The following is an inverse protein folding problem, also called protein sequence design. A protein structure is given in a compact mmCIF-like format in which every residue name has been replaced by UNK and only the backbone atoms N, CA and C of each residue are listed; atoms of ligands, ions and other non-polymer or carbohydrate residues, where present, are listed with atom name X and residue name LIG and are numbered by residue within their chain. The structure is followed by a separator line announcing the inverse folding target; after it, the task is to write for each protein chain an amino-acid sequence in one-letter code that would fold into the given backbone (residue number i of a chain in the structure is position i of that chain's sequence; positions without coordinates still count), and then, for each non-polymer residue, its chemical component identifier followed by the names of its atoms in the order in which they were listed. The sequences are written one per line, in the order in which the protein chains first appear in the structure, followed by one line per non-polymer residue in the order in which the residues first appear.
data_IF_884861311938
#
_entry.id   IF_884861311938
#
_cell.length_a   1.000
_cell.length_b   1.000
_cell.length_c   1.000
_cell.angle_alpha   90.00
_cell.angle_beta   90.00
_cell.angle_gamma   90.00
#
_symmetry.space_group_name_H-M   'P 1'
#
loop_
_entity.id
_entity.type
_entity.pdbx_description
1 polymer ?
#
# COMPACT_ATOMS: atom_id res chain seq x y z
N UNK A 1 27.37 14.42 -6.31
CA UNK A 1 26.40 14.05 -7.09
C UNK A 1 25.67 14.51 -7.85
N UNK A 2 25.23 14.50 -8.85
CA UNK A 2 24.08 15.09 -9.65
C UNK A 2 22.54 15.19 -9.32
N UNK A 3 21.88 15.76 -8.86
CA UNK A 3 20.95 15.96 -8.35
C UNK A 3 19.76 15.39 -9.29
N UNK A 4 19.15 14.06 -9.34
CA UNK A 4 18.22 13.87 -10.70
C UNK A 4 17.21 14.13 -10.82
N UNK A 5 17.09 15.15 -11.70
CA UNK A 5 16.09 15.74 -12.08
C UNK A 5 14.68 14.48 -12.23
N UNK A 6 13.36 15.03 -11.59
CA UNK A 6 12.54 14.40 -11.33
C UNK A 6 11.47 14.96 -12.24
N UNK A 7 10.58 14.36 -13.00
CA UNK A 7 10.23 14.57 -13.75
C UNK A 7 8.70 15.56 -13.34
N UNK A 8 8.15 16.46 -13.99
CA UNK A 8 7.28 17.00 -13.69
C UNK A 8 5.79 16.18 -12.81
N UNK A 9 5.87 15.10 -14.23
CA UNK A 9 4.59 14.17 -13.90
C UNK A 9 5.00 13.71 -12.40
N UNK A 10 5.98 12.62 -12.48
CA UNK A 10 7.08 12.43 -11.00
C UNK A 10 6.69 12.85 -9.64
N UNK A 11 6.82 14.08 -9.92
CA UNK A 11 6.72 15.35 -8.72
C UNK A 11 5.33 15.68 -8.13
N UNK A 12 4.20 15.43 -9.17
CA UNK A 12 2.89 15.59 -9.29
C UNK A 12 2.60 14.22 -8.16
N UNK A 13 3.15 13.11 -9.01
CA UNK A 13 2.90 11.71 -8.21
C UNK A 13 3.21 11.60 -6.37
N UNK A 14 4.56 12.30 -6.89
CA UNK A 14 5.03 12.25 -5.42
C UNK A 14 4.27 13.43 -4.51
N UNK A 15 3.57 14.24 -4.89
CA UNK A 15 2.86 15.51 -3.68
C UNK A 15 1.58 14.64 -3.76
N UNK A 16 0.81 13.60 -4.57
CA UNK A 16 -0.21 13.23 -3.85
C UNK A 16 -0.10 11.82 -2.74
N UNK A 17 1.14 10.90 -2.84
CA UNK A 17 1.67 9.61 -2.70
C UNK A 17 2.06 10.83 -0.97
N UNK A 18 2.23 11.77 -0.53
CA UNK A 18 3.15 13.05 0.57
C UNK A 18 1.84 13.03 1.42
N UNK A 19 0.65 13.67 0.41
CA UNK A 19 -0.95 13.90 1.23
C UNK A 19 -1.11 12.44 1.99
N UNK A 20 -1.34 11.51 1.31
CA UNK A 20 -1.71 10.08 1.75
C UNK A 20 -1.10 10.27 2.64
N UNK A 21 0.10 10.05 3.01
CA UNK A 21 1.22 9.71 4.05
C UNK A 21 0.71 10.33 5.38
N UNK A 22 0.67 11.72 4.81
CA UNK A 22 0.65 12.53 6.17
C UNK A 22 -1.07 12.49 6.75
N UNK A 23 -1.73 11.54 6.04
CA UNK A 23 -3.27 11.51 6.86
C UNK A 23 -3.57 10.41 7.71
N UNK A 24 -2.18 8.81 7.30
CA UNK A 24 -2.22 8.07 7.64
C UNK A 24 -2.20 8.16 9.03
N UNK A 25 -3.24 7.05 10.10
CA UNK A 25 -3.73 6.59 11.64
C UNK A 25 -2.16 6.35 12.05
N UNK A 26 -2.09 6.53 13.27
CA UNK A 26 -0.92 5.84 13.68
C UNK A 26 -0.96 4.10 14.05
N UNK A 27 -1.37 3.87 13.50
CA UNK A 27 -1.62 2.39 13.72
C UNK A 27 -1.66 1.47 12.77
N UNK A 28 -0.98 0.15 12.74
CA UNK A 28 -0.95 -1.10 11.72
C UNK A 28 -2.22 -1.39 11.43
N UNK A 29 -2.63 -1.27 9.96
CA UNK A 29 -4.44 -2.00 9.59
C UNK A 29 -4.35 -2.85 9.60
N UNK A 30 -3.26 -4.16 9.75
CA UNK A 30 -3.09 -5.50 9.64
C UNK A 30 -3.34 -5.71 10.81
N UNK A 31 -2.29 -5.41 12.26
CA UNK A 31 -1.97 -6.01 13.29
C UNK A 31 -2.93 -5.23 14.49
N UNK A 32 -3.36 -4.09 14.28
CA UNK A 32 -3.80 -2.36 14.32
C UNK A 32 -3.03 -2.18 16.05
N UNK A 33 -1.84 -2.40 16.43
CA UNK A 33 -1.12 -1.81 17.12
C UNK A 33 -0.73 -0.59 17.05
N UNK A 34 -1.19 0.31 18.04
CA UNK A 34 -0.16 1.42 18.00
C UNK A 34 1.10 1.46 17.97
N UNK A 35 2.05 2.05 16.13
CA UNK A 35 3.50 1.44 16.60
C UNK A 35 4.30 2.64 15.27
N UNK A 36 5.16 2.49 15.09
CA UNK A 36 5.63 3.08 14.24
C UNK A 36 5.34 2.80 12.79
N UNK A 37 4.73 3.68 11.89
CA UNK A 37 3.97 2.50 10.71
C UNK A 37 5.03 2.76 9.11
N UNK A 38 5.32 2.17 8.43
CA UNK A 38 5.44 2.60 6.63
C UNK A 38 4.14 2.43 6.07
N UNK A 39 4.06 3.42 5.34
CA UNK A 39 3.34 3.29 4.13
C UNK A 39 3.81 2.23 3.25
N UNK A 40 2.38 1.45 3.09
CA UNK A 40 2.51 0.19 2.46
C UNK A 40 1.48 0.56 1.06
N UNK A 41 1.77 0.07 -0.28
CA UNK A 41 0.81 -0.14 -1.14
C UNK A 41 0.25 -1.59 -0.61
N UNK A 42 -1.07 -1.54 -0.98
CA UNK A 42 -1.86 -3.30 -0.65
C UNK A 42 -1.84 -4.18 -2.00
N UNK A 43 -1.92 -3.26 -3.26
CA UNK A 43 -1.68 -3.52 -5.05
C UNK A 43 0.01 -3.08 -4.90
N UNK A 44 0.88 -3.73 -5.54
CA UNK A 44 2.35 -3.11 -5.59
C UNK A 44 2.17 -2.32 -6.93
N UNK A 45 2.99 -0.89 -6.77
CA UNK A 45 2.80 -0.15 -7.85
C UNK A 45 3.59 -0.86 -9.42
N UNK A 46 4.46 -1.94 -9.48
CA UNK A 46 5.03 -2.25 -10.36
C UNK A 46 4.10 -3.32 -11.30
N UNK A 47 3.30 -3.85 -10.29
CA UNK A 47 2.24 -4.79 -11.24
C UNK A 47 0.91 -3.83 -11.36
N UNK A 48 0.45 -3.00 -10.45
CA UNK A 48 -0.71 -2.35 -10.97
C UNK A 48 -0.03 -1.06 -10.96
N UNK A 49 0.22 0.08 -11.61
CA UNK A 49 0.78 0.89 -11.65
C UNK A 49 -0.49 2.10 -11.71
N UNK A 50 -1.61 1.74 -11.94
CA UNK A 50 -3.22 2.32 -11.86
C UNK A 50 -3.41 3.09 -10.77
N UNK A 51 -3.26 2.20 -9.94
CA UNK A 51 -3.52 2.47 -8.08
C UNK A 51 -2.36 2.98 -7.43
N UNK A 52 -1.27 3.45 -7.81
CA UNK A 52 -0.19 3.69 -7.30
C UNK A 52 -0.62 5.37 -6.33
N UNK A 53 -1.68 6.31 -6.88
CA UNK A 53 -1.85 7.30 -5.87
C UNK A 53 -3.55 7.03 -5.51
N UNK A 54 -3.73 6.03 -5.46
CA UNK A 54 -5.12 5.55 -5.14
C UNK A 54 -4.57 5.79 -3.27
N UNK A 55 -5.77 6.40 -2.45
CA UNK A 55 -6.19 6.81 -1.50
C UNK A 55 -6.26 4.92 -0.30
N UNK A 56 -7.18 4.30 -0.78
CA UNK A 56 -7.66 3.14 -0.48
C UNK A 56 -6.68 2.20 -1.15
N UNK A 57 -5.10 2.52 -1.48
CA UNK A 57 -4.00 1.44 -1.99
C UNK A 57 -3.28 1.35 -0.84
N UNK A 58 -3.36 2.62 0.08
CA UNK A 58 -2.05 2.76 0.49
C UNK A 58 -2.44 3.30 2.36
N UNK A 59 -1.67 1.74 2.68
CA UNK A 59 -2.34 2.32 4.42
C UNK A 59 -0.87 1.81 5.40
N UNK A 60 -0.76 2.60 6.14
CA UNK A 60 0.18 1.90 7.63
C UNK A 60 0.18 0.85 7.85
N UNK A 61 1.56 0.09 7.72
CA UNK A 61 1.89 -1.10 8.48
C UNK A 61 3.10 -1.29 9.20
N UNK A 62 2.82 -1.88 10.33
CA UNK A 62 4.22 -1.91 10.99
C UNK A 62 5.18 -2.63 10.06
N UNK A 63 6.62 -2.73 10.55
CA UNK A 63 7.29 -3.50 9.83
C UNK A 63 7.60 -5.02 9.58
N UNK A 64 7.06 -5.41 10.46
CA UNK A 64 6.63 -7.24 10.58
C UNK A 64 5.70 -7.67 9.96
N UNK A 65 4.37 -6.54 9.90
CA UNK A 65 3.21 -6.71 8.85
C UNK A 65 3.44 -5.99 7.42
N UNK A 66 4.33 -5.19 7.17
CA UNK A 66 4.71 -4.85 5.99
C UNK A 66 5.23 -6.16 5.20
N UNK A 67 6.23 -6.70 6.35
CA UNK A 67 7.15 -7.58 5.58
C UNK A 67 7.04 -9.30 5.40
N UNK A 68 5.75 -9.17 6.52
CA UNK A 68 4.92 -10.29 5.91
C UNK A 68 3.76 -10.46 4.63
N UNK A 69 3.19 -9.31 4.95
CA UNK A 69 2.66 -8.98 3.38
C UNK A 69 3.29 -9.04 2.18
N UNK A 70 3.91 -8.50 2.34
CA UNK A 70 4.95 -8.54 0.81
C UNK A 70 5.67 -10.10 0.72
N UNK A 71 5.91 -10.54 1.06
CA UNK A 71 6.67 -11.60 1.41
C UNK A 71 6.55 -13.55 1.47
N UNK A 72 4.79 -12.94 2.53
CA UNK A 72 4.20 -14.59 2.31
C UNK A 72 3.23 -14.65 1.98
N UNK A 73 2.39 -15.47 1.12
CA UNK A 73 1.36 -15.95 0.39
C UNK A 73 0.51 -16.32 1.14
N UNK A 74 0.85 -16.93 2.34
CA UNK A 74 -0.21 -17.51 3.06
C UNK A 74 -0.83 -16.53 4.30
N UNK A 75 0.23 -15.54 4.61
CA UNK A 75 0.04 -14.25 5.72
C UNK A 75 -0.96 -13.62 4.87
N UNK A 76 -0.50 -13.24 3.36
CA UNK A 76 -1.35 -12.40 2.54
C UNK A 76 -3.13 -12.87 2.55
N UNK A 77 -2.80 -13.90 2.51
CA UNK A 77 -4.37 -14.77 2.10
C UNK A 77 -5.16 -14.74 3.40
N UNK A 78 -4.58 -14.54 4.37
CA UNK A 78 -5.60 -14.40 5.66
C UNK A 78 -5.38 -13.09 5.85
N UNK A 79 -5.44 -12.08 5.25
CA UNK A 79 -6.18 -10.93 5.39
C UNK A 79 -7.41 -10.46 4.96
N UNK A 80 -7.93 -10.82 5.78
CA UNK A 80 -9.51 -10.34 4.72
C UNK A 80 -9.69 -8.66 4.86
N UNK A 81 -9.85 -8.30 5.92
CA UNK A 81 -9.96 -6.75 6.13
C UNK A 81 -8.99 -6.16 4.89
N UNK A 82 -7.85 -6.69 4.58
CA UNK A 82 -6.75 -6.16 3.34
C UNK A 82 -7.42 -6.61 1.81
N UNK A 83 -8.19 -7.60 1.39
CA UNK A 83 -8.63 -7.69 0.91
C UNK A 83 -9.58 -7.44 0.35
N UNK A 84 -10.72 -7.03 1.24
CA UNK A 84 -11.98 -6.16 1.68
C UNK A 84 -12.21 -4.95 0.89
N UNK A 85 -10.87 -4.28 1.74
CA UNK A 85 -10.30 -3.15 1.34
C UNK A 85 -9.79 -2.67 -0.37
N UNK A 86 -9.01 -3.36 -0.83
CA UNK A 86 -8.98 -3.72 -2.33
C UNK A 86 -10.39 -4.37 -3.32
N UNK A 87 -11.20 -4.62 -2.52
CA UNK A 87 -12.20 -4.72 -3.65
C UNK A 87 -13.20 -3.51 -3.46
N UNK A 88 -13.09 -2.51 -2.57
CA UNK A 88 -13.69 -1.21 -2.44
C UNK A 88 -13.15 -0.52 -3.62
N UNK A 89 -12.18 -0.67 -4.91
CA UNK A 89 -11.94 -0.25 -5.78
C UNK A 89 -11.11 -1.24 -7.12
N UNK A 90 -10.80 -2.60 -6.42
CA UNK A 90 -10.15 -3.19 -7.59
C UNK A 90 -10.21 -5.03 -7.38
N UNK A 91 -12.07 -5.25 -7.10
CA UNK A 91 -11.81 -6.89 -6.87
C UNK A 91 -11.24 -7.65 -7.54
N UNK A 92 -11.22 -7.46 -9.23
CA UNK A 92 -10.10 -8.57 -10.08
C UNK A 92 -9.12 -8.49 -9.53
N UNK A 93 -7.92 -7.10 -9.41
CA UNK A 93 -6.56 -7.59 -8.76
C UNK A 93 -6.48 -7.78 -7.58
N UNK A 94 -7.22 -7.65 -6.35
CA UNK A 94 -7.47 -8.18 -5.16
C UNK A 94 -7.37 -10.13 -5.33
N UNK A 95 -8.58 -10.38 -6.14
CA UNK A 95 -8.38 -12.18 -6.18
C UNK A 95 -6.90 -12.47 -6.93
N UNK A 96 -6.66 -11.77 -7.93
CA UNK A 96 -5.23 -12.13 -9.15
C UNK A 96 -4.16 -11.65 -7.71
N UNK A 97 -3.96 -11.00 -6.96
CA UNK A 97 -2.95 -10.72 -6.15
C UNK A 97 -2.60 -11.53 -4.77
N UNK A 98 -3.86 -11.77 -4.37
CA UNK A 98 -4.54 -12.74 -2.90
C UNK A 98 -4.35 -14.01 -3.53
N UNK A 99 -4.45 -14.85 -5.10
CA UNK A 99 -4.41 -15.89 -5.60
C UNK A 99 -5.62 -16.83 -4.78
N UNK A 100 -6.96 -15.92 -4.92
CA UNK A 100 -8.32 -16.81 -4.56
C UNK A 100 -8.62 -16.86 -6.40
#
# INVERSE_FOLDING_TARGET
MAIKQISKKQAQRNRAVAKIKSELPPFCFICHRHTVIDAAHLLPKSIYPEHYTNPLNIVGLCRDCHNSYDNDLLFRQQQDDVFKRICEFDERSAIRYFQL
#
